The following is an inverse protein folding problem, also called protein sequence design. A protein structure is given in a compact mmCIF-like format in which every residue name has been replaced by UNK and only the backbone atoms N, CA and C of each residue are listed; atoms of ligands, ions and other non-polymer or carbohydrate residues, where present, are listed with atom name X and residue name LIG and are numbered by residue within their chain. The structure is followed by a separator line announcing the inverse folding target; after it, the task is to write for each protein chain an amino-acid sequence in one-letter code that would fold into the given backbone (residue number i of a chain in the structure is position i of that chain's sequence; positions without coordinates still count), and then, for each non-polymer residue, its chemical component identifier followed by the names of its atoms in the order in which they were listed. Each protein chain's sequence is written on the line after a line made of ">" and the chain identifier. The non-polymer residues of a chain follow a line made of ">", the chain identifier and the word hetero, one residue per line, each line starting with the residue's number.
data_IF_529533059571
#
_entry.id   IF_529533059571
#
_cell.length_a   1.000
_cell.length_b   1.000
_cell.length_c   1.000
_cell.angle_alpha   90.00
_cell.angle_beta   90.00
_cell.angle_gamma   90.00
#
_symmetry.space_group_name_H-M   'P 1'
#
loop_
_entity.id
_entity.type
_entity.pdbx_description
1 polymer ?
#
# COMPACT_ATOMS: atom_id res chain seq x y z
N UNK A 1 -17.43 -8.00 -14.02
CA UNK A 1 -16.52 -7.98 -13.47
C UNK A 1 -16.03 -8.23 -12.51
N UNK A 2 -16.39 -7.85 -12.51
CA UNK A 2 -15.92 -8.13 -12.01
C UNK A 2 -15.65 -7.62 -11.19
N UNK A 3 -15.80 -8.19 -11.03
CA UNK A 3 -15.16 -7.79 -10.13
C UNK A 3 -14.79 -8.01 -9.37
N UNK A 4 -14.76 -7.69 -9.72
CA UNK A 4 -14.15 -8.20 -8.74
C UNK A 4 -14.50 -7.70 -7.85
N UNK A 5 -14.47 -8.05 -7.61
CA UNK A 5 -14.97 -7.42 -7.33
C UNK A 5 -14.79 -7.06 -6.15
N UNK A 6 -14.80 -6.37 -6.40
CA UNK A 6 -15.17 -6.38 -6.03
C UNK A 6 -15.78 -5.42 -4.75
N UNK A 7 -15.72 -5.49 -4.26
CA UNK A 7 -15.76 -5.33 -3.54
C UNK A 7 -14.63 -4.89 -2.63
N UNK A 8 -14.44 -4.32 -2.80
CA UNK A 8 -13.63 -4.11 -2.43
C UNK A 8 -12.91 -2.45 -2.10
N UNK A 9 -13.58 -1.79 -2.89
CA UNK A 9 -12.96 -0.47 -2.49
C UNK A 9 -14.23 0.18 -2.85
N UNK A 10 -14.54 0.75 -1.17
CA UNK A 10 -15.35 1.63 -1.43
C UNK A 10 -15.15 3.13 -1.57
N UNK A 11 -16.15 4.36 -1.88
CA UNK A 11 -15.82 5.21 -2.41
C UNK A 11 -14.94 6.06 -1.81
N UNK A 12 -15.18 6.12 -0.56
CA UNK A 12 -14.47 6.65 0.56
C UNK A 12 -13.20 6.30 0.87
N UNK A 13 -12.63 4.79 0.58
CA UNK A 13 -11.84 4.51 0.59
C UNK A 13 -10.93 4.87 -0.63
N UNK A 14 -11.27 4.25 -1.40
CA UNK A 14 -10.66 5.04 -2.67
C UNK A 14 -10.48 6.86 -2.89
N UNK A 15 -11.09 7.43 -2.22
CA UNK A 15 -10.67 9.21 -2.22
C UNK A 15 -9.80 9.30 -1.56
N UNK A 16 -9.92 8.54 -0.41
CA UNK A 16 -8.70 8.60 0.73
C UNK A 16 -7.14 8.20 -0.25
N UNK A 17 -7.29 7.26 -0.90
CA UNK A 17 -6.10 6.71 -1.97
C UNK A 17 -5.83 8.01 -2.81
N UNK A 18 -6.67 8.82 -3.12
CA UNK A 18 -6.38 9.72 -4.25
C UNK A 18 -7.16 9.37 -5.15
N UNK A 19 -8.02 8.75 -5.50
CA UNK A 19 -8.58 7.54 -6.35
C UNK A 19 -8.21 6.27 -7.29
N UNK A 20 -6.78 6.04 -6.06
CA UNK A 20 -6.43 5.06 -6.55
C UNK A 20 -6.35 3.58 -6.33
N UNK A 21 -6.71 2.39 -6.16
CA UNK A 21 -6.87 1.35 -5.30
C UNK A 21 -5.51 0.67 -4.96
N UNK A 22 -5.99 -0.23 -3.97
CA UNK A 22 -4.63 -0.86 -3.04
C UNK A 22 -5.48 -2.36 -2.92
N UNK A 23 -4.92 -2.56 -3.81
CA UNK A 23 -4.98 -4.45 -3.37
C UNK A 23 -4.62 -4.99 -2.46
N UNK A 24 -4.83 -6.28 -1.80
CA UNK A 24 -4.21 -7.29 -0.82
C UNK A 24 -3.18 -7.55 -0.87
N UNK A 25 -2.46 -8.02 -2.02
CA UNK A 25 -0.89 -8.04 -2.08
C UNK A 25 -0.06 -6.38 -2.46
N UNK A 26 -0.40 -5.84 -2.19
CA UNK A 26 -0.05 -4.26 -2.44
C UNK A 26 -0.05 -4.00 -1.19
N UNK A 27 -0.96 -3.96 -0.11
CA UNK A 27 -1.21 -3.43 0.85
C UNK A 27 -0.23 -4.37 1.88
N UNK A 28 0.10 -5.69 1.47
CA UNK A 28 0.96 -6.18 2.12
C UNK A 28 2.51 -6.40 1.99
N UNK A 29 2.34 -5.90 0.41
CA UNK A 29 4.04 -5.36 0.64
C UNK A 29 4.25 -4.10 1.00
N UNK A 30 3.78 -3.29 1.15
CA UNK A 30 3.97 -2.00 1.63
C UNK A 30 3.95 -2.17 3.04
N UNK A 31 3.03 -3.08 3.60
CA UNK A 31 3.00 -3.42 4.95
C UNK A 31 4.93 -3.59 5.53
N UNK A 32 5.70 -4.47 4.57
CA UNK A 32 6.83 -4.96 4.62
C UNK A 32 7.77 -3.81 4.44
N UNK A 33 7.47 -2.94 3.63
CA UNK A 33 8.48 -2.01 2.93
C UNK A 33 8.40 -0.53 3.99
N UNK A 34 7.14 -0.75 4.84
CA UNK A 34 7.36 0.54 6.32
C UNK A 34 8.66 0.07 7.32
N UNK A 35 8.80 -1.44 7.14
CA UNK A 35 9.01 -1.98 8.18
C UNK A 35 10.59 -2.02 8.18
N UNK A 36 11.16 -2.02 6.95
CA UNK A 36 12.22 -1.87 6.38
C UNK A 36 13.04 -0.88 6.62
N UNK A 37 14.54 -0.82 6.09
CA UNK A 37 15.11 0.48 6.45
C UNK A 37 15.22 1.16 4.41
N UNK A 38 15.05 2.32 4.27
CA UNK A 38 15.39 3.01 3.21
C UNK A 38 16.74 2.64 2.83
N UNK A 39 17.11 2.52 1.41
CA UNK A 39 16.00 2.16 0.32
C UNK A 39 15.94 1.09 0.33
N UNK A 40 14.24 0.32 -0.03
CA UNK A 40 14.16 -1.35 -0.12
C UNK A 40 14.15 -1.77 -1.95
N UNK A 41 14.92 -2.76 -1.52
CA UNK A 41 14.68 -3.58 -2.95
C UNK A 41 13.86 -4.60 -3.05
N UNK A 42 13.70 -5.27 -4.17
CA UNK A 42 12.43 -5.81 -4.36
C UNK A 42 13.38 -7.16 -3.56
N UNK A 43 14.39 -7.51 -3.85
CA UNK A 43 15.06 -9.47 -3.05
C UNK A 43 14.77 -8.91 -1.43
N UNK A 44 14.92 -7.77 -0.80
CA UNK A 44 14.48 -7.63 0.39
C UNK A 44 12.94 -7.80 0.33
N UNK A 45 12.46 -7.57 -0.10
CA UNK A 45 10.43 -7.69 0.16
C UNK A 45 10.66 -9.14 -0.23
N UNK A 46 11.22 -9.34 -1.47
CA UNK A 46 10.84 -11.30 -1.35
C UNK A 46 11.25 -11.76 -0.04
N UNK A 47 12.37 -11.68 0.23
CA UNK A 47 12.90 -12.63 1.38
C UNK A 47 12.06 -12.49 3.06
N UNK A 48 11.44 -11.42 2.72
CA UNK A 48 10.19 -11.10 4.25
C UNK A 48 9.00 -12.26 3.61
N UNK A 49 8.87 -12.10 2.33
CA UNK A 49 7.45 -12.77 1.85
C UNK A 49 7.13 -14.18 1.65
N UNK A 50 8.07 -14.10 1.29
CA UNK A 50 8.18 -15.93 0.75
C UNK A 50 7.84 -16.61 1.75
N UNK A 51 8.33 -16.46 2.64
CA UNK A 51 8.22 -17.68 3.90
C UNK A 51 6.74 -17.48 4.20
N UNK A 52 5.93 -16.50 4.02
CA UNK A 52 4.96 -15.63 4.66
C UNK A 52 3.31 -16.53 3.46
N UNK A 53 3.78 -16.29 1.93
CA UNK A 53 3.05 -16.72 1.28
C UNK A 53 3.72 -16.95 0.01
N UNK A 54 3.66 -17.98 -0.87
CA UNK A 54 4.14 -18.41 -1.84
C UNK A 54 3.84 -17.76 -3.32
N UNK A 55 4.82 -17.15 -3.74
CA UNK A 55 4.53 -15.97 -4.77
C UNK A 55 6.08 -15.96 -5.42
N UNK A 56 5.68 -15.63 -6.69
CA UNK A 56 7.29 -15.26 -7.19
C UNK A 56 7.83 -14.48 -7.37
N UNK A 57 9.27 -14.40 -7.65
CA UNK A 57 9.97 -12.89 -7.44
C UNK A 57 9.32 -12.16 -8.31
N UNK A 58 9.07 -12.60 -9.58
CA UNK A 58 8.58 -11.72 -11.19
C UNK A 58 7.11 -11.06 -10.43
N UNK A 59 6.80 -11.79 -9.27
CA UNK A 59 5.65 -11.26 -8.92
C UNK A 59 5.48 -10.15 -7.75
N UNK A 60 6.27 -10.06 -7.14
CA UNK A 60 6.88 -9.03 -6.09
C UNK A 60 7.63 -7.78 -6.76
N UNK A 61 8.41 -8.09 -8.30
CA UNK A 61 8.80 -6.98 -8.79
C UNK A 61 7.77 -6.05 -9.25
N UNK A 62 6.86 -6.88 -10.00
CA UNK A 62 5.97 -6.22 -11.14
C UNK A 62 4.78 -5.61 -9.74
N UNK A 63 4.50 -5.98 -8.76
CA UNK A 63 3.85 -5.71 -8.05
C UNK A 63 4.46 -3.92 -7.17
N UNK A 64 5.44 -4.31 -6.97
CA UNK A 64 6.16 -3.19 -6.66
C UNK A 64 6.15 -1.82 -7.97
N UNK A 65 6.73 -1.82 -8.93
CA UNK A 65 6.62 -1.19 -10.07
C UNK A 65 5.45 -0.65 -10.28
N UNK A 66 4.15 -1.88 -9.71
CA UNK A 66 2.60 -1.17 -10.01
C UNK A 66 2.55 -0.03 -8.94
N UNK A 67 3.08 -0.32 -7.87
CA UNK A 67 2.97 0.57 -6.81
C UNK A 67 3.57 1.94 -6.76
N UNK A 68 4.88 2.07 -7.92
CA UNK A 68 5.16 3.22 -7.83
C UNK A 68 4.53 3.85 -9.18
N UNK A 69 4.18 3.45 -9.66
CA UNK A 69 3.35 3.81 -10.45
C UNK A 69 1.64 4.45 -9.95
N UNK A 70 1.65 3.95 -9.12
CA UNK A 70 0.46 4.47 -8.42
C UNK A 70 0.69 5.36 -7.24
N UNK A 71 1.67 5.84 -7.34
CA UNK A 71 2.36 7.11 -6.52
C UNK A 71 2.32 6.29 -4.84
N UNK A 72 2.20 5.48 -4.39
CA UNK A 72 2.70 4.89 -3.24
C UNK A 72 4.37 4.71 -3.07
N UNK A 73 5.04 4.47 -3.63
CA UNK A 73 6.16 4.46 -3.69
C UNK A 73 7.25 5.10 -4.75
N UNK A 74 8.32 5.45 -4.48
CA UNK A 74 9.23 6.27 -4.87
C UNK A 74 10.20 5.37 -5.64
N UNK A 75 9.92 5.25 -6.97
CA UNK A 75 11.44 4.02 -7.81
C UNK A 75 12.37 5.10 -8.54
N UNK A 76 13.35 4.25 -8.04
CA UNK A 76 14.56 5.28 -8.52
C UNK A 76 15.80 4.13 -8.72
N UNK A 77 16.63 4.12 -9.82
CA UNK A 77 17.56 3.26 -10.40
C UNK A 77 18.81 3.47 -9.31
N UNK A 78 19.34 2.52 -8.98
CA UNK A 78 20.65 2.12 -7.22
C UNK A 78 21.78 2.46 -8.47
N UNK A 79 21.59 2.80 -9.50
CA UNK A 79 23.05 3.66 -10.37
C UNK A 79 22.50 4.13 -11.65
N UNK A 80 24.17 4.16 -12.65
CA UNK A 80 23.58 5.48 -13.58
C UNK A 80 23.60 4.18 -15.33
N UNK A 81 23.19 2.71 -15.05
CA UNK A 81 22.94 1.80 -15.91
C UNK A 81 21.84 1.58 -15.94
N UNK A 82 21.16 1.26 -17.13
CA UNK A 82 19.56 0.69 -17.39
C UNK A 82 19.25 -0.30 -16.59
N UNK A 83 20.36 -1.35 -16.61
CA UNK A 83 20.32 -2.88 -15.98
C UNK A 83 20.74 -2.67 -14.44
N UNK A 84 20.93 -1.09 -14.19
CA UNK A 84 20.62 -1.29 -12.24
C UNK A 84 19.76 -2.10 -11.94
N UNK A 85 19.73 -2.13 -10.59
CA UNK A 85 18.02 -2.45 -10.11
C UNK A 85 17.50 -1.21 -9.12
N UNK A 86 16.65 -1.21 -9.56
CA UNK A 86 15.62 -0.48 -8.89
C UNK A 86 15.54 -0.19 -7.25
N UNK A 87 15.74 0.89 -6.45
CA UNK A 87 15.08 0.73 -5.19
C UNK A 87 13.98 1.89 -5.00
N UNK A 88 13.40 1.41 -4.11
CA UNK A 88 11.95 2.02 -3.53
C UNK A 88 12.31 2.76 -2.13
N UNK A 89 11.12 3.81 -1.81
CA UNK A 89 11.04 4.47 -0.86
C UNK A 89 9.75 4.72 -1.04
N UNK A 90 9.07 4.74 0.71
CA UNK A 90 7.61 4.86 0.55
C UNK A 90 7.37 6.54 0.36
N UNK A 91 6.60 6.75 -0.41
CA UNK A 91 5.82 8.01 -0.94
C UNK A 91 5.06 8.63 0.22
N UNK A 92 3.87 8.03 1.27
CA UNK A 92 3.43 7.96 2.21
C UNK A 92 3.74 7.61 3.25
N UNK A 93 3.81 8.03 4.81
CA UNK A 93 3.93 6.96 5.75
C UNK A 93 2.54 5.85 6.07
N UNK A 94 2.94 4.89 7.04
CA UNK A 94 1.80 4.27 7.11
C UNK A 94 1.00 5.00 8.45
N UNK A 95 1.58 5.93 9.05
CA UNK A 95 0.52 6.57 9.70
C UNK A 95 -0.65 7.36 9.04
N UNK A 96 0.22 7.94 7.90
CA UNK A 96 -0.41 9.19 7.41
C UNK A 96 -1.83 8.06 6.16
N UNK A 97 -1.13 7.45 5.63
CA UNK A 97 -2.35 6.50 4.89
C UNK A 97 -3.28 5.59 5.94
N UNK A 98 -2.56 4.93 6.96
CA UNK A 98 -3.68 4.84 7.70
C UNK A 98 -5.04 5.52 8.51
N UNK A 99 -4.39 6.94 8.68
CA UNK A 99 -5.16 7.70 9.27
C UNK A 99 -6.33 7.73 8.38
N UNK A 100 -5.95 8.20 7.27
CA UNK A 100 -6.40 8.97 5.64
C UNK A 100 -7.96 7.89 5.52
N UNK A 101 -7.36 6.70 5.98
CA UNK A 101 -8.51 5.51 5.36
C UNK A 101 -9.35 5.36 6.49
N UNK A 102 -8.96 5.46 7.88
CA UNK A 102 -10.00 5.31 8.89
C UNK A 102 -10.63 6.68 8.83
N UNK A 103 -10.39 7.95 8.22
CA UNK A 103 -11.45 8.92 8.18
C UNK A 103 -12.46 8.69 7.17
N UNK A 104 -11.63 8.06 5.99
CA UNK A 104 -12.84 8.12 5.00
C UNK A 104 -14.02 6.95 4.85
N UNK A 105 -12.97 5.57 6.03
CA UNK A 105 -14.36 4.74 6.26
C UNK A 105 -15.23 5.45 7.76
N UNK A 106 -14.90 6.18 8.82
CA UNK A 106 -15.22 6.89 9.68
C UNK A 106 -16.85 7.80 9.01
N UNK A 107 -16.54 8.69 7.56
CA UNK A 107 -17.09 9.62 7.69
C UNK A 107 -18.25 9.10 6.19
N UNK A 108 -17.69 8.09 5.62
CA UNK A 108 -18.84 7.59 4.53
C UNK A 108 -19.72 6.33 5.09
N UNK A 109 -19.43 5.67 6.19
CA UNK A 109 -20.02 4.53 6.45
C UNK A 109 -20.48 4.98 7.85
N UNK A 110 -20.16 5.50 8.66
CA UNK A 110 -20.68 6.10 9.86
C UNK A 110 -20.83 7.33 10.24
N UNK A 111 -20.96 7.62 8.98
CA UNK A 111 -21.18 9.78 9.00
C UNK A 111 -20.47 10.75 10.29
N UNK A 112 -20.04 10.53 10.72
CA UNK A 112 -19.22 11.01 11.47
C UNK A 112 -17.57 11.28 11.53
N UNK A 113 -16.91 12.18 12.55
CA UNK A 113 -15.58 12.35 12.46
C UNK A 113 -14.44 11.27 12.97
N UNK A 114 -13.69 10.58 13.39
CA UNK A 114 -13.00 9.44 13.36
C UNK A 114 -12.98 9.45 14.45
N UNK A 115 -12.62 10.99 15.12
CA UNK A 115 -12.76 10.84 16.83
C UNK A 115 -14.21 10.14 17.68
N UNK A 116 -15.00 10.54 17.53
CA UNK A 116 -16.41 10.41 17.46
C UNK A 116 -16.69 9.35 17.32
N UNK A 117 -16.26 8.68 15.96
CA UNK A 117 -16.64 6.86 15.83
C UNK A 117 -15.79 6.09 16.15
N UNK A 118 -14.40 6.79 16.72
CA UNK A 118 -13.98 5.99 18.17
C UNK A 118 -14.56 5.64 19.67
N UNK A 119 -14.85 7.14 19.68
CA UNK A 119 -15.42 7.25 21.46
C UNK A 119 -16.72 6.61 21.78
N UNK A 120 -18.08 6.49 20.02
CA UNK A 120 -18.88 5.43 20.37
C UNK A 120 -18.36 3.95 20.27
N UNK A 121 -17.50 3.74 19.45
CA UNK A 121 -17.18 2.63 19.63
C UNK A 121 -16.38 1.73 20.86
N UNK A 122 -15.83 2.73 21.79
CA UNK A 122 -15.20 2.39 23.11
C UNK A 122 -16.08 2.10 24.21
N UNK A 123 -17.35 2.60 23.75
CA UNK A 123 -18.42 2.42 25.31
C UNK A 123 -18.58 1.43 25.62
#
# INVERSE_FOLDING_TARGET
>A
MNSDTGVKDYVGIRKALGGRSLGELEAQIMSIIWDLEPPVTTAMVFKVMYPLRELSYSTAMLTMSKLARKGFLIQKRSGPKKTDAFNYVPAVSREELGRNLLEAVAQQILHKPLVQALLDIAK
#
